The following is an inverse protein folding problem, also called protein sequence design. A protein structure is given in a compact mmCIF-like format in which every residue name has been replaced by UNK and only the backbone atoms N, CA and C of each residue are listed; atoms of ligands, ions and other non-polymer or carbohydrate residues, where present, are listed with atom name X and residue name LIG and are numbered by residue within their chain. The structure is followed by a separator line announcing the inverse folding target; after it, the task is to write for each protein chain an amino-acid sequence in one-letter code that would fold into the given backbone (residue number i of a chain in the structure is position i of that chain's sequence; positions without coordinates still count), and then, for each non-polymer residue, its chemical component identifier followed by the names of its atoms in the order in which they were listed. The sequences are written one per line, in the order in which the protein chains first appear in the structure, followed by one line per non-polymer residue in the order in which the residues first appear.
data_IF_843733004599
#
_entry.id   IF_843733004599
#
_cell.length_a   1.000
_cell.length_b   1.000
_cell.length_c   1.000
_cell.angle_alpha   90.00
_cell.angle_beta   90.00
_cell.angle_gamma   90.00
#
_symmetry.space_group_name_H-M   'P 1'
#
loop_
_entity.id
_entity.type
_entity.pdbx_description
1 polymer ?
#
# COMPACT_ATOMS: atom_id res chain seq x y z
N UNK A 1 9.84 14.46 52.95
CA UNK A 1 11.50 14.15 51.98
C UNK A 1 10.62 12.86 51.19
N UNK A 2 9.58 12.31 50.19
CA UNK A 2 9.00 11.33 49.62
C UNK A 2 8.18 11.78 48.50
N UNK A 3 8.46 12.54 47.55
CA UNK A 3 7.72 13.13 46.51
C UNK A 3 8.40 13.22 45.31
N UNK A 4 9.83 13.00 44.78
CA UNK A 4 10.75 12.79 44.27
C UNK A 4 11.44 11.64 43.83
N UNK A 5 11.26 10.55 44.44
CA UNK A 5 11.29 9.14 43.96
C UNK A 5 10.41 8.04 42.99
N UNK A 6 9.08 8.88 42.83
CA UNK A 6 8.15 8.32 41.46
C UNK A 6 8.20 8.62 40.17
N UNK A 7 8.78 9.97 39.93
CA UNK A 7 9.35 10.56 38.72
C UNK A 7 10.60 9.72 37.82
N UNK A 8 11.30 9.57 38.85
CA UNK A 8 12.62 8.92 38.02
C UNK A 8 12.88 7.74 37.86
N UNK A 9 12.02 6.68 38.04
CA UNK A 9 11.41 5.08 37.12
C UNK A 9 11.00 4.76 36.64
N UNK A 10 10.26 6.31 35.94
CA UNK A 10 9.14 6.41 35.18
C UNK A 10 9.62 6.62 33.84
N UNK A 11 10.57 6.84 33.26
CA UNK A 11 11.21 7.35 32.26
C UNK A 11 12.04 6.40 31.27
N UNK A 12 12.06 4.98 31.53
CA UNK A 12 11.87 4.48 30.74
C UNK A 12 11.75 4.57 29.27
N UNK A 13 12.70 3.95 28.04
CA UNK A 13 11.76 3.76 26.59
C UNK A 13 10.46 2.90 26.82
N UNK A 14 9.49 3.66 26.37
CA UNK A 14 8.09 3.12 25.90
C UNK A 14 7.90 2.03 24.32
N UNK A 15 7.97 0.55 25.25
CA UNK A 15 8.21 -0.30 24.47
C UNK A 15 6.79 -0.72 24.06
N UNK A 16 5.98 -0.05 24.84
CA UNK A 16 4.66 -0.20 24.53
C UNK A 16 4.03 0.22 23.03
N UNK A 17 4.49 1.03 22.12
CA UNK A 17 4.71 1.44 20.84
C UNK A 17 5.40 0.01 19.83
N UNK A 18 5.98 -0.47 20.22
CA UNK A 18 6.86 -1.49 19.39
C UNK A 18 5.81 -3.04 19.78
N UNK A 19 5.29 -3.20 20.71
CA UNK A 19 4.41 -4.28 20.99
C UNK A 19 3.35 -4.63 19.76
N UNK A 20 2.76 -3.47 19.72
CA UNK A 20 1.75 -3.21 18.94
C UNK A 20 1.81 -3.07 17.14
N UNK A 21 3.28 -3.47 16.63
CA UNK A 21 3.45 -3.48 15.46
C UNK A 21 3.55 -4.55 14.56
N UNK A 22 3.18 -5.83 15.16
CA UNK A 22 2.45 -6.46 14.42
C UNK A 22 1.13 -6.84 13.89
N UNK A 23 0.34 -6.25 14.72
CA UNK A 23 -0.74 -5.65 14.75
C UNK A 23 -0.91 -4.83 13.16
N UNK A 24 -0.21 -3.99 13.43
CA UNK A 24 -0.22 -3.12 12.42
C UNK A 24 0.46 -3.45 11.08
N UNK A 25 1.18 -4.25 11.25
CA UNK A 25 2.13 -4.71 9.71
C UNK A 25 0.95 -5.70 9.32
N UNK A 26 0.27 -6.55 10.24
CA UNK A 26 -1.19 -7.26 9.63
C UNK A 26 -2.00 -6.18 9.11
N UNK A 27 -2.22 -5.57 9.65
CA UNK A 27 -3.77 -4.50 8.95
C UNK A 27 -2.85 -3.82 7.57
N UNK A 28 -1.82 -3.56 7.73
CA UNK A 28 -1.01 -2.95 6.57
C UNK A 28 -1.12 -3.76 5.29
N UNK A 29 -0.56 -5.37 5.74
CA UNK A 29 -0.31 -5.91 4.88
C UNK A 29 -1.64 -6.87 4.10
N UNK A 30 -3.39 -6.37 4.73
CA UNK A 30 -4.19 -6.74 4.32
C UNK A 30 -4.65 -5.44 3.30
N UNK A 31 -4.38 -4.32 3.64
CA UNK A 31 -4.71 -3.23 2.69
C UNK A 31 -4.38 -3.02 1.47
N UNK A 32 -2.95 -3.46 1.62
CA UNK A 32 -1.97 -3.88 0.66
C UNK A 32 -2.97 -5.04 -0.54
N UNK A 33 -3.03 -5.86 0.03
CA UNK A 33 -3.96 -7.36 -0.64
C UNK A 33 -4.90 -6.72 -1.05
N UNK A 34 -5.99 -6.03 -0.89
CA UNK A 34 -6.78 -5.30 -1.33
C UNK A 34 -6.89 -4.52 -2.25
N UNK A 35 -5.96 -3.19 -2.50
CA UNK A 35 -5.57 -2.34 -3.08
C UNK A 35 -5.05 -3.25 -4.18
N UNK A 36 -4.44 -4.48 -4.47
CA UNK A 36 -3.35 -5.40 -5.57
C UNK A 36 -5.00 -5.83 -6.07
N UNK A 37 -6.20 -6.29 -5.35
CA UNK A 37 -6.94 -6.71 -5.97
C UNK A 37 -7.98 -6.00 -7.04
N UNK A 38 -8.15 -4.63 -6.22
CA UNK A 38 -9.33 -3.48 -6.49
C UNK A 38 -8.31 -3.09 -8.07
N UNK A 39 -7.07 -2.50 -8.11
CA UNK A 39 -6.27 -2.41 -9.40
C UNK A 39 -6.59 -3.51 -10.28
N UNK A 40 -6.39 -4.93 -10.08
CA UNK A 40 -6.50 -5.62 -10.62
C UNK A 40 -7.60 -5.84 -11.74
N UNK A 41 -8.96 -5.59 -10.62
CA UNK A 41 -10.29 -5.81 -11.13
C UNK A 41 -10.78 -4.43 -11.85
N UNK A 42 -10.11 -3.31 -11.68
CA UNK A 42 -10.00 -2.26 -12.73
C UNK A 42 -9.16 -2.25 -13.86
N UNK A 43 -8.34 -2.71 -13.71
CA UNK A 43 -7.14 -3.58 -15.06
C UNK A 43 -8.19 -4.26 -16.23
N UNK A 44 -8.84 -5.15 -15.77
CA UNK A 44 -9.37 -6.04 -15.91
C UNK A 44 -11.01 -5.30 -17.01
N UNK A 45 -11.40 -4.15 -16.15
CA UNK A 45 -13.05 -3.56 -16.84
C UNK A 45 -12.48 -3.05 -18.04
N UNK A 46 -10.98 -2.38 -17.54
CA UNK A 46 -10.29 -1.43 -18.89
C UNK A 46 -10.25 -1.68 -19.92
N UNK A 47 -9.15 -3.42 -19.73
CA UNK A 47 -8.63 -4.15 -20.94
C UNK A 47 -9.68 -4.53 -21.46
N UNK A 48 -11.21 -5.08 -21.32
CA UNK A 48 -11.93 -5.39 -22.16
C UNK A 48 -12.98 -4.34 -22.50
N UNK A 49 -13.40 -3.37 -21.79
CA UNK A 49 -14.00 -2.24 -22.88
C UNK A 49 -12.62 -1.36 -24.05
N UNK A 50 -11.92 -1.39 -24.05
CA UNK A 50 -10.94 -1.18 -24.97
C UNK A 50 -11.30 -1.67 -25.74
N UNK A 51 -10.96 -2.69 -25.47
CA UNK A 51 -11.01 -4.44 -26.58
C UNK A 51 -12.50 -4.40 -27.52
N UNK A 52 -13.53 -4.33 -26.83
CA UNK A 52 -14.48 -3.95 -27.57
C UNK A 52 -15.12 -2.62 -27.87
N UNK A 53 -14.52 -1.55 -27.48
CA UNK A 53 -14.80 0.47 -28.15
C UNK A 53 -13.50 0.43 -29.38
N UNK A 54 -12.54 -0.79 -29.39
CA UNK A 54 -11.64 -0.24 -30.73
C UNK A 54 -12.53 -1.46 -32.17
N UNK A 55 -13.07 -2.35 -31.62
CA UNK A 55 -13.63 -3.33 -33.00
C UNK A 55 -14.73 -2.80 -33.14
N UNK A 56 -15.98 -1.81 -32.53
CA UNK A 56 -17.09 -0.88 -32.87
C UNK A 56 -16.55 0.73 -33.45
N UNK A 57 -15.74 1.18 -33.86
CA UNK A 57 -15.60 2.38 -34.08
C UNK A 57 -15.75 3.31 -32.88
N UNK A 58 -16.06 3.40 -32.03
CA UNK A 58 -16.23 3.94 -30.60
C UNK A 58 -15.26 4.45 -30.25
N UNK A 59 -14.22 5.74 -30.79
CA UNK A 59 -13.04 6.16 -30.33
C UNK A 59 -12.90 6.88 -29.21
N UNK A 60 -13.86 7.56 -28.86
CA UNK A 60 -13.72 8.24 -27.49
C UNK A 60 -14.27 7.40 -26.05
N UNK A 61 -14.61 6.25 -26.25
CA UNK A 61 -14.57 5.37 -25.34
C UNK A 61 -13.07 4.63 -25.31
N UNK A 62 -12.89 3.81 -26.45
CA UNK A 62 -11.66 3.09 -26.68
C UNK A 62 -10.43 4.35 -26.09
N UNK A 63 -10.31 5.47 -26.37
CA UNK A 63 -9.27 6.44 -25.49
C UNK A 63 -9.39 6.14 -23.90
N UNK A 64 -10.78 6.50 -23.55
CA UNK A 64 -10.67 6.58 -22.24
C UNK A 64 -11.01 5.15 -21.00
N UNK A 65 -10.89 4.25 -21.68
CA UNK A 65 -10.91 2.75 -21.42
C UNK A 65 -8.66 2.65 -21.43
N UNK A 66 -8.00 2.86 -22.75
CA UNK A 66 -6.91 3.22 -22.57
C UNK A 66 -5.49 3.84 -21.40
N UNK A 67 -6.67 4.97 -21.04
CA UNK A 67 -6.34 5.99 -20.02
C UNK A 67 -6.49 5.32 -18.43
N UNK A 68 -7.36 4.41 -18.11
CA UNK A 68 -7.55 3.59 -17.46
C UNK A 68 -6.95 2.78 -17.01
N UNK A 69 -6.20 2.24 -18.06
CA UNK A 69 -5.87 1.36 -17.94
C UNK A 69 -4.56 1.51 -17.57
N UNK A 70 -4.03 2.62 -18.27
CA UNK A 70 -2.72 3.35 -17.55
C UNK A 70 -2.46 3.17 -16.24
N UNK A 71 -3.54 3.76 -15.39
CA UNK A 71 -4.08 4.14 -13.94
C UNK A 71 -3.87 2.68 -13.43
N UNK A 72 -4.89 1.94 -13.96
CA UNK A 72 -4.71 0.70 -13.07
C UNK A 72 -3.48 -0.38 -13.10
N UNK A 73 -2.58 -0.05 -13.99
CA UNK A 73 -1.33 -0.12 -14.13
C UNK A 73 -0.44 0.34 -13.32
N UNK A 74 -0.52 1.72 -13.13
CA UNK A 74 0.38 2.36 -11.88
C UNK A 74 -0.13 2.23 -10.50
N UNK A 75 -1.59 1.86 -10.05
CA UNK A 75 -1.93 1.18 -9.01
C UNK A 75 -1.23 0.34 -8.85
N UNK A 76 -1.14 -1.36 -9.26
CA UNK A 76 -0.75 -2.28 -9.20
C UNK A 76 0.76 -2.01 -8.92
N UNK A 77 1.76 -1.22 -9.91
CA UNK A 77 3.11 -0.78 -9.40
C UNK A 77 3.41 -0.41 -8.09
N UNK A 78 2.52 0.86 -8.04
CA UNK A 78 2.75 1.36 -6.66
C UNK A 78 2.67 0.44 -5.74
N UNK A 79 1.13 -0.60 -5.37
CA UNK A 79 1.21 -1.16 -4.07
C UNK A 79 2.12 -2.16 -4.08
N UNK A 80 2.64 -2.75 -5.42
CA UNK A 80 4.04 -3.68 -5.16
C UNK A 80 5.34 -3.25 -4.70
N UNK A 81 5.70 -1.62 -4.94
CA UNK A 81 6.52 -1.21 -5.07
C UNK A 81 6.82 -1.01 -3.48
N UNK A 82 5.31 -0.07 -2.78
CA UNK A 82 5.36 -0.02 -1.76
C UNK A 82 5.83 -1.45 -0.79
N UNK A 83 5.44 -2.01 -0.65
CA UNK A 83 6.28 -3.54 0.19
C UNK A 83 7.52 -3.39 -0.21
N UNK A 84 8.33 -3.81 -1.66
CA UNK A 84 9.50 -3.69 -1.72
C UNK A 84 10.59 -2.65 -1.03
N UNK A 85 10.09 -1.10 -0.48
CA UNK A 85 10.78 -0.34 -0.56
C UNK A 85 10.49 -0.76 1.16
N UNK A 86 9.24 -0.68 1.79
CA UNK A 86 9.43 -1.10 3.32
C UNK A 86 10.40 -2.28 3.70
N UNK A 87 10.29 -3.03 3.30
CA UNK A 87 11.20 -4.26 3.62
C UNK A 87 13.11 -3.87 3.83
N UNK A 88 13.29 -3.14 2.05
CA UNK A 88 14.64 -2.34 1.62
C UNK A 88 14.93 -1.24 3.00
N UNK A 89 14.21 -0.34 2.94
CA UNK A 89 14.41 0.77 4.53
C UNK A 89 14.84 -0.12 5.87
N UNK A 90 13.93 -1.19 6.20
CA UNK A 90 13.60 -1.97 7.18
C UNK A 90 15.36 -3.27 7.41
N UNK A 91 15.48 -3.41 6.25
CA UNK A 91 16.83 -4.23 5.66
C UNK A 91 18.07 -3.37 5.83
N UNK A 92 17.82 -1.42 5.64
CA UNK A 92 18.89 -0.77 5.49
C UNK A 92 18.98 -0.68 7.37
N UNK A 93 18.24 -0.42 7.90
CA UNK A 93 18.27 0.09 9.08
C UNK A 93 18.54 -1.03 10.41
N UNK A 94 18.82 -2.48 9.50
CA UNK A 94 18.88 -3.72 10.47
C UNK A 94 20.58 -3.42 10.58
N UNK A 95 21.45 -3.15 9.59
CA UNK A 95 22.60 -2.97 8.87
C UNK A 95 23.72 -1.85 9.47
N UNK A 96 22.94 -0.73 10.08
CA UNK A 96 23.33 0.14 10.89
C UNK A 96 23.47 0.31 12.62
#
# INVERSE_FOLDING_TARGET
MQRLLVTASAVGPNFGAVGGSGQMRAIVGALLTYGLIVAVLMLVVSATTWALASGSGAWHTAQKAKTGCFVAIGGAVLTGAALTWANWLLHLGAHL
#
